data_IF_257613189200
#
_entry.id   IF_257613189200
#
_cell.length_a   1.000
_cell.length_b   1.000
_cell.length_c   1.000
_cell.angle_alpha   90.00
_cell.angle_beta   90.00
_cell.angle_gamma   90.00
#
_symmetry.space_group_name_H-M   'P 1'
#
loop_
_entity.id
_entity.type
_entity.pdbx_description
1 polymer ?
#
# COMPACT_ATOMS: atom_id res chain seq x y z
N UNK A 1 -24.88 31.20 -24.32
CA UNK A 1 -23.81 31.06 -23.69
C UNK A 1 -24.53 30.13 -21.82
N UNK A 2 -24.38 29.02 -22.08
CA UNK A 2 -23.28 27.92 -21.76
C UNK A 2 -21.79 28.52 -20.88
N UNK A 3 -21.40 27.13 -20.23
CA UNK A 3 -21.46 26.18 -19.92
C UNK A 3 -20.46 25.80 -18.46
N UNK A 4 -20.87 25.08 -17.73
CA UNK A 4 -21.28 23.22 -17.68
C UNK A 4 -21.45 23.21 -16.79
N UNK A 5 -22.27 21.44 -16.07
CA UNK A 5 -22.38 21.12 -14.79
C UNK A 5 -22.03 19.91 -14.68
N UNK A 6 -21.18 20.13 -13.27
CA UNK A 6 -20.64 18.50 -12.56
C UNK A 6 -19.52 17.95 -12.76
N UNK A 7 -18.77 17.73 -11.35
CA UNK A 7 -18.83 16.97 -10.33
C UNK A 7 -18.23 17.52 -9.31
N UNK A 8 -17.23 18.30 -8.82
CA UNK A 8 -16.57 18.37 -7.55
C UNK A 8 -16.87 20.89 -7.67
N UNK A 9 -17.51 21.08 -6.30
CA UNK A 9 -18.31 22.15 -6.21
C UNK A 9 -18.11 23.72 -6.47
N UNK A 10 -18.19 24.54 -7.38
CA UNK A 10 -18.70 25.80 -7.18
C UNK A 10 -19.45 26.14 -6.41
N UNK A 11 -19.10 27.07 -4.82
CA UNK A 11 -20.29 27.48 -4.23
C UNK A 11 -19.54 28.73 -3.05
N UNK A 12 -19.42 29.80 -3.85
CA UNK A 12 -19.09 30.52 -2.38
C UNK A 12 -20.19 31.38 -1.89
N UNK A 13 -19.99 31.24 -0.30
CA UNK A 13 -20.81 31.92 0.42
C UNK A 13 -20.79 31.73 1.67
N UNK A 14 -19.91 33.34 2.03
CA UNK A 14 -19.90 34.39 3.55
C UNK A 14 -19.72 32.89 4.91
N UNK A 15 -19.55 32.09 4.77
CA UNK A 15 -18.97 31.70 6.35
C UNK A 15 -17.55 31.12 6.22
N UNK A 16 -16.85 31.83 6.34
CA UNK A 16 -15.17 31.91 7.16
C UNK A 16 -14.62 30.75 7.01
N UNK A 17 -14.90 29.90 6.49
CA UNK A 17 -14.07 28.22 6.06
C UNK A 17 -13.32 28.52 4.54
N UNK A 18 -11.78 28.80 4.68
CA UNK A 18 -10.91 29.38 3.78
C UNK A 18 -10.76 27.80 3.50
N UNK A 19 -10.61 27.55 1.79
CA UNK A 19 -10.38 26.17 1.74
C UNK A 19 -8.73 25.76 1.47
N UNK A 20 -7.90 26.50 2.12
CA UNK A 20 -6.89 26.73 2.11
C UNK A 20 -6.57 25.32 3.55
N UNK A 21 -7.48 25.61 4.81
CA UNK A 21 -7.26 25.11 5.60
C UNK A 21 -7.76 23.46 5.33
N UNK A 22 -8.45 23.14 4.21
CA UNK A 22 -8.98 21.62 4.14
C UNK A 22 -7.34 21.01 3.75
N UNK A 23 -6.83 21.50 3.16
CA UNK A 23 -5.66 21.24 2.46
C UNK A 23 -4.59 21.01 3.42
N UNK A 24 -4.03 21.89 4.52
CA UNK A 24 -3.31 21.92 5.65
C UNK A 24 -3.54 20.95 6.22
N UNK A 25 -5.39 20.43 6.30
CA UNK A 25 -5.13 19.89 7.83
C UNK A 25 -5.53 18.06 7.10
N UNK A 26 -4.73 17.72 5.73
CA UNK A 26 -5.14 16.64 5.88
C UNK A 26 -3.78 15.75 6.33
N UNK A 27 -4.30 14.37 7.48
CA UNK A 27 -3.45 13.57 7.79
C UNK A 27 -2.57 13.65 6.54
N UNK A 28 -1.49 12.42 6.78
CA UNK A 28 0.14 12.18 5.95
C UNK A 28 -0.90 10.75 5.84
N UNK A 29 -0.57 10.29 4.31
CA UNK A 29 -1.38 9.20 3.87
C UNK A 29 -0.25 7.90 4.11
N UNK A 30 -0.66 6.80 4.65
CA UNK A 30 -0.20 5.91 4.91
C UNK A 30 -0.97 4.70 3.79
N UNK A 31 0.34 3.93 3.62
CA UNK A 31 -0.16 2.78 2.48
C UNK A 31 -0.44 1.80 3.34
N UNK A 32 -1.38 0.13 3.87
CA UNK A 32 -0.84 -0.67 3.97
C UNK A 32 -1.49 -1.47 3.08
N UNK A 33 -0.37 -2.84 2.55
CA UNK A 33 0.31 -3.97 1.99
C UNK A 33 -0.05 -5.44 2.71
N UNK A 34 -1.07 -5.92 2.70
CA UNK A 34 -1.36 -7.42 3.05
C UNK A 34 -0.67 -8.15 1.91
N UNK A 35 0.41 -8.64 2.97
CA UNK A 35 1.59 -9.73 1.67
C UNK A 35 1.16 -10.87 2.94
N UNK A 36 0.83 -11.02 4.17
CA UNK A 36 0.64 -12.62 4.82
C UNK A 36 -0.18 -13.54 4.45
N UNK A 37 -1.20 -13.16 3.07
CA UNK A 37 -1.86 -14.23 2.42
C UNK A 37 -1.10 -15.58 1.61
N UNK A 38 -1.66 -16.47 2.79
CA UNK A 38 -0.93 -17.52 1.84
C UNK A 38 -1.86 -18.04 0.94
N UNK A 39 -1.22 -18.24 -0.53
CA UNK A 39 -1.74 -18.25 -1.37
C UNK A 39 -2.21 -19.80 -1.76
N UNK A 40 -3.55 -20.19 -1.01
CA UNK A 40 -3.64 -21.50 -1.07
C UNK A 40 -4.74 -22.10 -2.07
N UNK A 41 -4.65 -21.20 -3.41
CA UNK A 41 -5.32 -21.13 -4.54
C UNK A 41 -4.01 -21.71 -5.80
N UNK A 42 -2.69 -21.92 -5.35
CA UNK A 42 -1.97 -22.04 -6.17
C UNK A 42 -0.62 -23.45 -5.75
N UNK A 43 -1.56 -23.78 -4.80
CA UNK A 43 -0.64 -25.35 -4.77
C UNK A 43 -0.39 -26.21 -5.78
N UNK A 44 0.42 -26.34 -6.65
CA UNK A 44 1.92 -26.80 -5.62
C UNK A 44 2.71 -25.99 -5.46
N UNK A 45 3.20 -25.08 -6.62
CA UNK A 45 3.89 -24.66 -6.65
C UNK A 45 4.54 -23.19 -5.88
N UNK A 46 4.77 -23.45 -4.69
CA UNK A 46 5.78 -22.54 -3.82
C UNK A 46 6.20 -23.06 -2.82
N UNK A 47 7.40 -23.62 -3.02
CA UNK A 47 8.41 -24.57 -2.37
C UNK A 47 9.89 -23.99 -1.64
N UNK A 48 10.00 -22.60 -2.45
CA UNK A 48 11.74 -22.25 -1.75
C UNK A 48 11.26 -20.82 -1.43
N UNK A 49 10.55 -19.80 -2.40
CA UNK A 49 10.40 -18.13 -2.43
C UNK A 49 8.79 -17.68 -1.72
N UNK A 50 8.37 -16.65 -1.39
CA UNK A 50 7.65 -16.13 -0.41
C UNK A 50 6.83 -16.20 -2.04
N UNK A 51 5.49 -15.81 -1.96
CA UNK A 51 4.67 -15.14 -3.64
C UNK A 51 5.48 -14.20 -3.58
N UNK A 52 5.41 -12.93 -3.10
CA UNK A 52 5.77 -11.41 -3.23
C UNK A 52 6.90 -11.53 -4.03
N UNK A 53 7.95 -12.43 -3.80
CA UNK A 53 9.58 -12.33 -4.28
C UNK A 53 9.56 -13.14 -5.75
N UNK A 54 8.33 -13.67 -5.86
CA UNK A 54 8.59 -14.40 -7.72
C UNK A 54 8.90 -13.09 -8.95
N UNK A 55 9.46 -13.43 -9.67
CA UNK A 55 9.64 -12.64 -10.68
C UNK A 55 8.81 -12.79 -11.95
N UNK A 56 8.42 -11.95 -12.13
CA UNK A 56 7.28 -11.85 -13.33
C UNK A 56 7.68 -10.77 -14.89
N UNK A 57 7.91 -11.10 -15.93
CA UNK A 57 8.37 -9.90 -16.80
C UNK A 57 9.69 -8.96 -16.40
N UNK A 58 10.47 -10.01 -15.61
CA UNK A 58 11.84 -9.05 -15.05
C UNK A 58 11.59 -8.58 -14.00
N UNK A 59 10.63 -8.42 -13.13
CA UNK A 59 10.80 -8.12 -11.80
C UNK A 59 10.19 -8.56 -11.08
N UNK A 60 10.43 -8.08 -9.43
CA UNK A 60 9.31 -9.30 -8.87
C UNK A 60 7.47 -8.64 -8.82
N UNK A 61 7.02 -9.73 -8.13
CA UNK A 61 5.53 -9.29 -8.07
C UNK A 61 5.65 -7.83 -6.90
N UNK A 62 6.04 -8.04 -5.67
CA UNK A 62 6.27 -6.75 -4.88
C UNK A 62 6.58 -5.31 -5.45
N UNK A 63 8.10 -6.07 -6.16
CA UNK A 63 8.27 -4.79 -7.18
C UNK A 63 8.13 -3.86 -7.97
N UNK A 64 6.85 -4.51 -8.78
CA UNK A 64 5.55 -3.89 -9.70
C UNK A 64 4.67 -3.35 -8.96
N UNK A 65 4.77 -3.69 -7.85
CA UNK A 65 3.81 -2.89 -6.80
C UNK A 65 4.16 -1.74 -6.44
N UNK A 66 5.05 -1.72 -5.93
CA UNK A 66 5.74 -1.12 -5.60
C UNK A 66 6.67 -0.01 -6.48
N UNK A 67 7.10 -0.21 -7.38
CA UNK A 67 7.26 0.67 -8.86
C UNK A 67 5.80 1.37 -9.72
N UNK A 68 4.52 0.53 -9.36
CA UNK A 68 3.08 1.27 -9.60
C UNK A 68 2.70 2.38 -8.28
N UNK A 69 3.04 2.77 -7.38
CA UNK A 69 2.63 3.28 -6.11
C UNK A 69 4.29 4.95 -6.13
N UNK A 70 5.29 4.37 -6.98
CA UNK A 70 6.35 5.37 -6.74
C UNK A 70 5.82 6.85 -6.70
N UNK A 71 4.59 7.43 -7.41
CA UNK A 71 4.21 8.62 -7.91
C UNK A 71 3.60 9.15 -6.27
N UNK A 72 3.21 8.29 -5.64
CA UNK A 72 1.96 8.13 -4.47
C UNK A 72 3.25 9.12 -3.34
N UNK A 73 2.50 10.45 -2.76
CA UNK A 73 3.73 11.07 -1.95
C UNK A 73 2.78 10.46 -0.14
N UNK A 74 3.72 9.67 0.09
CA UNK A 74 3.30 9.01 1.18
C UNK A 74 4.25 9.19 2.48
N UNK A 75 3.64 9.24 3.88
CA UNK A 75 4.98 9.02 4.85
C UNK A 75 5.02 8.05 5.16
N UNK A 76 4.41 6.33 5.41
CA UNK A 76 4.87 5.31 5.87
C UNK A 76 4.47 4.50 4.72
N UNK A 77 4.64 3.39 5.10
CA UNK A 77 4.27 2.04 4.00
C UNK A 77 4.19 1.02 5.17
N UNK A 78 3.09 0.21 5.23
CA UNK A 78 3.44 -0.85 6.38
C UNK A 78 3.10 -2.33 5.55
N UNK A 79 3.87 -2.95 5.43
CA UNK A 79 3.72 -4.31 5.21
C UNK A 79 2.60 -5.41 6.20
N UNK A 80 2.06 -5.91 5.95
CA UNK A 80 1.52 -6.78 6.74
C UNK A 80 2.25 -8.50 6.12
N UNK A 81 3.28 -8.54 6.95
CA UNK A 81 4.08 -10.18 6.59
C UNK A 81 3.50 -11.25 6.93
N UNK A 82 3.61 -12.04 6.89
CA UNK A 82 3.37 -13.40 7.18
C UNK A 82 5.05 -14.61 6.89
N UNK A 83 4.54 -15.89 6.84
CA UNK A 83 5.68 -16.77 6.34
C UNK A 83 6.40 -16.57 5.84
N UNK A 84 7.42 -16.14 5.57
CA UNK A 84 8.87 -16.02 5.13
C UNK A 84 9.25 -14.40 5.20
N UNK A 85 8.31 -13.80 6.26
CA UNK A 85 8.24 -12.26 6.56
C UNK A 85 10.07 -11.42 6.17
N UNK A 86 10.96 -12.28 6.82
CA UNK A 86 12.20 -11.74 7.07
C UNK A 86 12.42 -11.84 5.38
N UNK A 87 12.28 -12.43 4.60
CA UNK A 87 12.96 -12.78 3.64
C UNK A 87 12.50 -11.57 2.57
N UNK A 88 10.97 -10.96 2.75
CA UNK A 88 10.53 -9.77 2.14
C UNK A 88 11.11 -8.67 2.68
N UNK A 89 10.90 -8.64 3.76
CA UNK A 89 11.34 -7.00 4.37
C UNK A 89 13.38 -7.11 3.88
N UNK A 90 13.84 -7.91 4.39
CA UNK A 90 15.17 -7.89 3.47
C UNK A 90 15.28 -7.38 2.14
N UNK A 91 14.90 -8.48 1.21
CA UNK A 91 14.60 -7.51 -0.18
C UNK A 91 14.00 -5.92 -0.28
N UNK A 92 13.15 -5.68 0.29
CA UNK A 92 12.19 -4.52 0.40
C UNK A 92 13.58 -3.66 0.89
N UNK A 93 14.01 -3.60 1.65
CA UNK A 93 15.41 -2.59 2.38
C UNK A 93 16.61 -2.55 1.66
N UNK A 94 16.59 -3.57 0.74
CA UNK A 94 17.48 -3.48 -0.24
C UNK A 94 17.84 -2.81 -1.63
N UNK A 95 16.17 -2.87 -1.87
CA UNK A 95 16.35 -2.66 -3.45
C UNK A 95 15.02 -0.89 -3.48
N UNK A 96 14.54 -0.85 -1.59
CA UNK A 96 13.66 0.59 -1.95
C UNK A 96 14.04 1.06 -0.42
N UNK A 97 15.52 1.66 -0.41
CA UNK A 97 16.21 2.03 1.00
C UNK A 97 15.48 3.35 1.24
N UNK A 98 14.86 3.90 0.60
CA UNK A 98 14.36 5.77 0.37
C UNK A 98 12.75 5.31 1.20
N UNK A 99 12.43 3.72 0.77
CA UNK A 99 10.92 3.86 1.81
C UNK A 99 10.69 3.82 2.65
N UNK A 100 9.83 5.00 3.75
CA UNK A 100 9.51 4.48 5.05
C UNK A 100 8.84 3.45 4.98
N UNK A 101 9.56 2.48 5.27
CA UNK A 101 8.96 0.76 5.35
C UNK A 101 9.01 0.36 6.79
N UNK A 102 7.67 -0.03 7.46
CA UNK A 102 7.45 -0.80 8.62
C UNK A 102 6.85 -2.12 8.75
N UNK A 103 7.00 -2.93 9.10
CA UNK A 103 6.64 -4.49 9.01
C UNK A 103 5.85 -5.01 10.18
N UNK A 104 4.76 -5.24 9.80
CA UNK A 104 3.76 -6.00 10.87
C UNK A 104 3.74 -7.65 10.39
N UNK A 105 4.24 -8.44 11.58
CA UNK A 105 4.06 -9.50 11.32
C UNK A 105 2.72 -10.00 12.19
N UNK A 106 2.29 -11.00 10.94
CA UNK A 106 0.61 -11.58 11.26
C UNK A 106 0.83 -13.21 11.35
N UNK A 107 1.35 -13.31 12.39
CA UNK A 107 1.55 -15.20 12.86
C UNK A 107 0.60 -15.68 12.09
N UNK A 108 -1.03 -15.81 12.65
CA UNK A 108 -1.87 -16.42 12.22
C UNK A 108 -2.54 -16.02 11.03
N UNK A 109 -3.17 -16.77 9.89
CA UNK A 109 -3.61 -16.90 8.76
C UNK A 109 -4.98 -16.37 9.12
N UNK A 110 -5.69 -15.78 9.81
CA UNK A 110 -7.46 -15.55 10.21
C UNK A 110 -8.13 -15.44 9.24
N UNK A 111 -7.38 -14.50 7.63
CA UNK A 111 -8.10 -13.67 6.74
C UNK A 111 -8.04 -12.42 6.96
N UNK A 112 -8.37 -11.56 5.78
CA UNK A 112 -8.51 -10.27 5.31
C UNK A 112 -8.88 -9.23 6.44
N UNK A 113 -9.92 -9.70 6.60
CA UNK A 113 -10.50 -8.80 7.75
C UNK A 113 -9.80 -8.41 8.95
N UNK A 114 -8.81 -9.28 9.68
CA UNK A 114 -8.05 -9.29 10.62
C UNK A 114 -6.98 -8.45 10.39
N UNK A 115 -6.83 -8.47 9.19
CA UNK A 115 -5.60 -7.52 8.93
C UNK A 115 -6.20 -5.66 8.79
N UNK A 116 -6.93 -5.23 9.10
CA UNK A 116 -7.30 -3.96 8.72
C UNK A 116 -7.52 -3.65 10.40
N UNK A 117 -7.36 -4.39 11.06
CA UNK A 117 -7.66 -4.11 12.95
C UNK A 117 -6.60 -4.28 13.87
N UNK A 118 -4.97 -4.56 13.06
CA UNK A 118 -3.77 -4.23 13.73
C UNK A 118 -3.56 -3.04 13.64
#
# INVERSE_FOLDING_TARGET
MGIRNTEYGKRDTDNGIRTTDYEKRRPPLKIIIPLAGWGKRLRPHTWSRPKPLLHVAGNTIIGHLLNFMSDITTEEVIFVVGYKGDEIEAWIRANYPHLNARFVVQEEPLGQAHAIWM
#
